data_IF_301825497348
#
_entry.id   IF_301825497348
#
_cell.length_a   1.000
_cell.length_b   1.000
_cell.length_c   1.000
_cell.angle_alpha   90.00
_cell.angle_beta   90.00
_cell.angle_gamma   90.00
#
_symmetry.space_group_name_H-M   'P 1'
#
loop_
_entity.id
_entity.type
_entity.pdbx_description
1 polymer ?
#
# COMPACT_ATOMS: atom_id res chain seq x y z
N UNK A 1 21.47 -15.07 -7.19
CA UNK A 1 22.58 -15.91 -6.77
C UNK A 1 23.78 -16.60 -7.38
N UNK A 2 24.77 -16.84 -6.55
CA UNK A 2 25.83 -16.73 -7.02
C UNK A 2 26.07 -18.54 -7.59
N UNK A 3 26.48 -18.30 -8.60
CA UNK A 3 26.54 -19.22 -9.86
C UNK A 3 28.17 -19.83 -9.86
N UNK A 4 28.43 -20.91 -9.56
CA UNK A 4 29.86 -21.66 -9.70
C UNK A 4 29.60 -22.16 -11.17
N UNK A 5 30.68 -22.14 -12.03
CA UNK A 5 31.32 -22.52 -13.09
C UNK A 5 32.27 -23.50 -12.58
N UNK A 6 31.77 -24.93 -12.73
CA UNK A 6 32.91 -26.43 -12.44
C UNK A 6 33.23 -26.49 -14.27
N UNK A 7 34.30 -26.68 -13.77
CA UNK A 7 35.15 -27.31 -15.43
C UNK A 7 34.81 -28.91 -15.22
N UNK A 8 34.26 -30.13 -15.76
CA UNK A 8 34.48 -30.94 -15.45
C UNK A 8 35.59 -31.99 -16.24
N UNK A 9 36.01 -33.06 -16.61
CA UNK A 9 37.02 -33.30 -16.80
C UNK A 9 36.97 -33.79 -18.16
N UNK A 10 36.13 -33.66 -18.81
CA UNK A 10 35.45 -33.69 -20.58
C UNK A 10 35.76 -32.13 -20.90
N UNK A 11 36.21 -31.45 -20.13
CA UNK A 11 36.22 -30.02 -20.76
C UNK A 11 34.96 -29.38 -20.80
N UNK A 12 33.79 -29.48 -20.42
CA UNK A 12 32.05 -29.35 -20.33
C UNK A 12 32.29 -28.07 -19.12
N UNK A 13 32.28 -26.60 -19.29
CA UNK A 13 31.30 -26.19 -18.55
C UNK A 13 29.96 -26.55 -17.98
N UNK A 14 30.39 -26.84 -16.20
CA UNK A 14 28.62 -26.62 -15.79
C UNK A 14 28.38 -25.83 -14.79
N UNK A 15 27.61 -24.78 -15.03
CA UNK A 15 26.73 -23.91 -14.18
C UNK A 15 25.93 -24.68 -12.89
N UNK A 16 26.59 -24.25 -11.62
CA UNK A 16 25.74 -24.99 -10.63
C UNK A 16 25.59 -23.75 -9.02
N UNK A 17 24.28 -23.78 -9.33
CA UNK A 17 24.04 -22.63 -8.20
C UNK A 17 24.06 -23.12 -6.88
N UNK A 18 24.93 -22.37 -5.91
CA UNK A 18 25.36 -22.40 -4.69
C UNK A 18 24.46 -21.92 -3.96
N UNK A 19 23.86 -23.22 -3.14
CA UNK A 19 22.67 -22.41 -2.32
C UNK A 19 24.10 -21.81 -0.94
N UNK A 20 22.81 -21.15 0.06
CA UNK A 20 23.84 -20.91 1.20
C UNK A 20 23.83 -21.33 2.04
N UNK A 21 24.35 -21.83 3.25
CA UNK A 21 24.49 -22.71 4.64
C UNK A 21 22.97 -22.22 4.65
N UNK A 22 21.66 -22.98 4.96
CA UNK A 22 20.81 -22.94 6.08
C UNK A 22 20.85 -22.24 7.10
N UNK A 23 20.21 -21.53 7.87
CA UNK A 23 20.27 -21.14 9.30
C UNK A 23 19.29 -22.50 10.03
N UNK A 24 19.58 -22.86 10.95
CA UNK A 24 19.18 -23.90 12.10
C UNK A 24 17.95 -22.92 12.75
N UNK A 25 16.56 -23.75 13.00
CA UNK A 25 16.19 -23.23 14.29
C UNK A 25 16.23 -22.62 15.52
N UNK A 26 17.23 -23.73 15.80
CA UNK A 26 18.16 -23.30 17.31
C UNK A 26 18.72 -21.80 17.13
N UNK A 27 19.53 -21.76 16.10
CA UNK A 27 20.17 -20.50 15.72
C UNK A 27 19.08 -19.09 15.32
N UNK A 28 18.29 -19.42 14.97
CA UNK A 28 17.40 -18.26 14.35
C UNK A 28 16.78 -17.70 16.15
N UNK A 29 16.34 -19.31 17.20
CA UNK A 29 15.56 -19.14 18.39
C UNK A 29 16.30 -18.28 19.23
N UNK A 30 17.96 -18.27 19.14
CA UNK A 30 18.61 -17.47 19.92
C UNK A 30 19.12 -16.20 18.97
N UNK A 31 19.55 -16.20 17.70
CA UNK A 31 19.22 -14.82 16.84
C UNK A 31 18.65 -13.28 17.82
N UNK A 32 19.45 -12.53 18.07
CA UNK A 32 18.84 -11.06 18.22
C UNK A 32 18.44 -10.49 16.87
N UNK A 33 17.67 -11.21 16.16
CA UNK A 33 16.81 -10.87 14.92
C UNK A 33 16.08 -9.38 15.13
N UNK A 34 16.63 -8.16 14.62
CA UNK A 34 15.88 -6.76 15.17
C UNK A 34 14.40 -7.14 14.12
N UNK A 35 13.36 -6.37 15.16
CA UNK A 35 11.96 -5.97 13.83
C UNK A 35 12.42 -5.60 13.22
N UNK A 36 11.82 -5.52 11.91
CA UNK A 36 11.90 -5.19 11.01
C UNK A 36 11.84 -3.50 11.40
N UNK A 37 12.40 -2.44 10.67
CA UNK A 37 12.74 -1.15 10.94
C UNK A 37 11.67 -0.28 9.91
N UNK A 38 10.56 0.17 10.37
CA UNK A 38 10.00 0.90 9.98
C UNK A 38 9.97 2.30 9.18
N UNK A 39 10.10 3.30 8.19
CA UNK A 39 10.21 4.10 7.37
C UNK A 39 9.27 4.81 7.34
N UNK A 40 8.20 4.33 7.33
CA UNK A 40 7.01 5.01 8.17
C UNK A 40 6.28 3.56 8.54
N UNK A 41 5.39 4.03 9.98
CA UNK A 41 5.24 2.61 10.47
C UNK A 41 3.81 2.53 10.01
N UNK A 42 3.74 1.25 10.10
CA UNK A 42 2.54 0.70 9.30
C UNK A 42 2.41 0.81 7.76
N UNK A 43 3.34 1.01 7.04
CA UNK A 43 2.70 1.29 6.11
C UNK A 43 4.23 1.16 5.08
N UNK A 44 5.49 1.45 5.40
CA UNK A 44 6.71 1.12 4.58
C UNK A 44 7.87 0.82 5.30
N UNK A 45 8.54 -0.04 5.41
CA UNK A 45 9.70 -1.02 6.08
C UNK A 45 10.74 -1.27 5.14
N UNK A 46 12.54 -1.00 6.23
CA UNK A 46 13.18 -1.53 5.13
C UNK A 46 13.47 -2.90 4.77
N UNK A 47 14.04 -3.18 3.91
CA UNK A 47 14.40 -4.51 3.11
C UNK A 47 12.95 -5.33 2.96
N UNK A 48 12.25 -4.07 3.01
CA UNK A 48 10.72 -5.00 1.94
C UNK A 48 10.18 -4.10 1.26
N UNK A 49 9.15 -4.90 0.26
CA UNK A 49 8.26 -4.00 -0.76
C UNK A 49 7.09 -3.76 -0.29
N UNK A 50 6.45 -2.83 -0.99
CA UNK A 50 5.51 -2.01 -0.77
C UNK A 50 4.68 -1.73 -1.89
N UNK A 51 3.45 -2.55 -2.31
CA UNK A 51 2.94 -1.88 -2.94
C UNK A 51 1.53 -0.73 -2.79
N UNK A 52 1.89 0.29 -3.71
CA UNK A 52 0.89 1.24 -2.82
C UNK A 52 -0.06 1.42 -4.19
N UNK A 53 -1.07 0.96 -4.36
CA UNK A 53 -2.44 0.84 -4.87
C UNK A 53 -3.32 1.99 -4.86
N UNK A 54 -3.86 2.76 -6.03
CA UNK A 54 -5.14 3.44 -5.98
C UNK A 54 -5.46 4.05 -7.55
N UNK A 55 -6.32 4.78 -7.55
CA UNK A 55 -7.37 4.16 -8.95
C UNK A 55 -6.71 5.99 -9.57
N UNK A 56 -6.76 5.94 -11.01
CA UNK A 56 -6.17 7.32 -11.26
C UNK A 56 -6.63 8.63 -10.45
N UNK A 57 -5.58 10.03 -9.88
CA UNK A 57 -6.49 10.74 -9.73
C UNK A 57 -6.75 10.43 -8.08
N UNK A 58 -6.69 9.47 -7.37
CA UNK A 58 -7.30 9.46 -5.95
C UNK A 58 -6.11 10.12 -5.18
N UNK A 59 -5.11 10.26 -5.95
CA UNK A 59 -4.12 11.52 -4.75
C UNK A 59 -2.85 10.35 -4.43
N UNK A 60 -2.54 9.49 -5.34
CA UNK A 60 -1.27 8.61 -5.12
C UNK A 60 0.05 9.78 -4.65
N UNK A 61 -0.15 9.90 -5.60
CA UNK A 61 1.15 10.99 -5.57
C UNK A 61 0.98 12.48 -5.24
N UNK A 62 -0.01 12.46 -4.12
CA UNK A 62 -0.10 13.71 -3.12
C UNK A 62 0.30 12.95 -1.77
N UNK A 63 0.11 11.36 -1.60
CA UNK A 63 0.48 11.12 -0.40
C UNK A 63 2.12 10.52 -0.32
N UNK A 64 2.57 10.57 -1.81
CA UNK A 64 3.98 10.20 -1.73
C UNK A 64 4.76 11.64 -1.43
N UNK A 65 4.13 12.90 -1.55
CA UNK A 65 4.72 13.67 -1.98
C UNK A 65 4.60 14.37 -0.08
N UNK A 66 3.63 13.81 0.61
CA UNK A 66 3.65 14.11 1.70
C UNK A 66 4.63 12.90 2.52
N UNK A 67 4.57 12.00 2.25
CA UNK A 67 5.64 11.57 2.87
C UNK A 67 7.11 11.83 2.77
N UNK A 68 7.54 12.35 1.42
CA UNK A 68 8.72 13.02 1.33
C UNK A 68 8.79 14.73 1.93
N UNK A 69 8.13 14.69 2.20
CA UNK A 69 7.72 15.85 3.13
C UNK A 69 8.16 15.79 4.30
N UNK A 70 7.63 14.99 4.98
CA UNK A 70 7.59 14.55 6.32
C UNK A 70 9.17 13.62 6.51
N UNK A 71 9.57 12.86 5.66
CA UNK A 71 11.09 12.26 5.75
C UNK A 71 11.89 13.74 5.55
N UNK A 72 11.77 14.33 4.54
CA UNK A 72 12.71 15.53 4.36
C UNK A 72 12.80 16.23 5.51
N UNK A 73 11.40 16.85 6.07
CA UNK A 73 11.33 17.65 7.32
C UNK A 73 12.50 16.76 8.75
N UNK A 74 12.63 15.64 8.54
CA UNK A 74 13.28 14.76 9.60
C UNK A 74 14.47 14.99 10.12
N UNK A 75 15.27 15.34 8.37
CA UNK A 75 16.35 15.65 8.38
C UNK A 75 16.80 17.20 8.68
N UNK A 76 16.14 18.10 7.72
CA UNK A 76 15.90 19.23 8.17
C UNK A 76 16.25 19.62 9.52
N UNK A 77 15.33 19.16 10.43
CA UNK A 77 14.90 19.72 11.88
C UNK A 77 16.01 18.71 12.61
N UNK A 78 16.26 17.44 12.40
CA UNK A 78 16.81 16.75 13.27
C UNK A 78 15.59 16.18 14.70
N UNK A 79 14.46 16.36 14.24
CA UNK A 79 13.62 16.10 15.53
C UNK A 79 12.99 15.25 14.50
N UNK A 80 12.07 14.43 15.86
CA UNK A 80 10.83 13.37 15.45
C UNK A 80 9.69 14.01 14.58
N UNK A 81 9.60 13.35 13.20
CA UNK A 81 8.24 14.11 12.25
C UNK A 81 7.14 12.95 12.12
N UNK A 82 5.96 13.38 13.04
CA UNK A 82 5.01 12.51 13.15
C UNK A 82 4.67 11.86 11.55
N UNK A 83 4.11 10.69 11.66
CA UNK A 83 3.30 10.48 10.39
C UNK A 83 1.85 10.75 10.00
N UNK A 84 1.33 10.68 9.32
CA UNK A 84 0.33 10.58 9.10
C UNK A 84 -0.93 10.12 10.11
N UNK A 85 -0.29 8.43 10.43
CA UNK A 85 -0.47 8.30 11.98
C UNK A 85 -0.39 9.13 12.97
N UNK A 86 -1.38 9.69 14.00
CA UNK A 86 -0.91 9.53 15.30
C UNK A 86 -0.01 8.77 16.32
N UNK A 87 1.12 9.69 17.16
CA UNK A 87 1.43 8.89 17.82
C UNK A 87 2.48 8.08 17.24
N UNK A 88 3.02 8.32 16.06
CA UNK A 88 4.16 7.22 14.77
C UNK A 88 4.78 8.32 14.21
N UNK A 89 6.23 7.89 14.13
CA UNK A 89 6.87 8.90 13.46
C UNK A 89 7.62 8.37 12.07
N UNK A 90 8.18 9.30 11.69
CA UNK A 90 8.25 8.87 10.19
C UNK A 90 10.10 8.92 10.86
N UNK A 91 10.45 7.50 10.11
CA UNK A 91 12.27 7.90 9.61
C UNK A 91 12.74 8.51 8.73
N UNK A 92 13.77 9.60 9.28
CA UNK A 92 14.44 10.10 7.71
C UNK A 92 15.19 9.11 6.90
N UNK A 93 14.93 8.82 6.04
CA UNK A 93 15.58 8.06 4.79
C UNK A 93 16.26 9.35 3.77
N UNK A 94 17.08 9.20 3.20
CA UNK A 94 17.62 9.20 1.84
C UNK A 94 17.01 8.83 0.75
N UNK A 95 16.03 9.10 0.01
CA UNK A 95 15.05 8.56 -1.22
C UNK A 95 15.63 9.32 -2.15
N UNK A 96 15.28 8.33 -3.25
CA UNK A 96 15.36 7.98 -4.80
C UNK A 96 13.90 7.85 -5.23
N UNK A 97 13.29 8.52 -6.00
CA UNK A 97 12.45 8.14 -6.93
C UNK A 97 12.75 8.55 -7.97
N UNK A 98 11.91 7.09 -8.68
CA UNK A 98 11.48 6.86 -10.33
C UNK A 98 10.39 7.28 -10.90
N UNK A 99 10.11 8.55 -11.40
CA UNK A 99 8.66 8.81 -11.82
C UNK A 99 8.78 9.22 -13.21
N UNK A 100 7.46 8.76 -13.46
CA UNK A 100 7.23 9.09 -15.14
C UNK A 100 6.56 10.80 -15.09
N UNK A 101 6.48 11.70 -14.43
CA UNK A 101 6.41 12.96 -14.59
C UNK A 101 7.59 13.78 -14.86
N UNK A 102 7.17 14.62 -15.33
CA UNK A 102 8.78 15.18 -15.95
C UNK A 102 9.15 16.62 -14.99
N UNK A 103 10.54 16.91 -15.03
CA UNK A 103 11.23 17.28 -14.29
C UNK A 103 10.95 18.52 -13.70
N UNK A 104 10.21 19.25 -14.59
CA UNK A 104 9.51 20.41 -14.00
C UNK A 104 8.41 20.15 -12.93
N UNK A 105 7.52 18.98 -12.59
CA UNK A 105 6.69 18.48 -11.57
C UNK A 105 7.17 18.32 -10.40
N UNK A 106 8.85 17.79 -10.39
CA UNK A 106 9.74 17.63 -9.45
C UNK A 106 10.70 18.94 -9.00
N UNK A 107 10.71 20.18 -9.75
CA UNK A 107 11.61 21.41 -9.55
C UNK A 107 10.71 22.14 -8.94
N UNK A 108 9.49 22.00 -8.92
CA UNK A 108 8.59 22.91 -8.11
C UNK A 108 8.27 22.29 -6.65
N UNK A 109 8.40 20.88 -6.89
CA UNK A 109 8.06 20.05 -5.88
C UNK A 109 9.39 20.39 -4.66
N UNK A 110 10.79 20.27 -5.32
CA UNK A 110 12.12 20.47 -4.75
C UNK A 110 11.99 22.15 -4.11
N UNK A 111 12.11 23.08 -4.55
CA UNK A 111 11.63 24.68 -4.45
C UNK A 111 10.90 24.31 -3.14
N UNK A 112 9.75 24.16 -2.97
CA UNK A 112 8.99 24.29 -2.09
C UNK A 112 9.12 23.23 -0.49
N UNK A 113 10.18 22.46 -0.70
CA UNK A 113 10.74 21.75 0.19
C UNK A 113 11.58 22.75 1.27
N UNK A 114 11.12 22.64 2.10
CA UNK A 114 11.14 23.39 3.83
C UNK A 114 13.03 22.97 4.17
N UNK A 115 14.01 24.27 4.58
CA UNK A 115 15.16 23.21 5.27
C UNK A 115 16.37 23.94 4.20
N UNK A 116 17.59 23.75 4.84
CA UNK A 116 18.71 24.95 3.79
C UNK A 116 18.85 23.37 2.91
N UNK A 117 19.35 23.93 1.86
CA UNK A 117 20.26 23.71 0.60
C UNK A 117 20.55 22.16 0.35
N UNK A 118 21.40 21.79 1.28
CA UNK A 118 22.12 20.44 1.20
C UNK A 118 21.32 19.17 1.76
N UNK A 119 20.05 19.89 2.80
CA UNK A 119 19.33 18.60 2.97
C UNK A 119 18.12 18.35 1.57
N UNK A 120 18.02 19.14 0.71
CA UNK A 120 17.91 18.92 -0.55
C UNK A 120 18.24 17.75 -1.20
N UNK A 121 19.71 17.68 -0.97
CA UNK A 121 20.39 16.87 -1.98
C UNK A 121 20.26 15.37 -1.26
N UNK A 122 19.20 14.60 -0.24
CA UNK A 122 18.82 13.53 0.48
C UNK A 122 17.55 13.01 -0.37
N UNK A 123 17.19 13.80 -1.34
CA UNK A 123 16.00 13.17 -2.66
C UNK A 123 16.90 13.20 -4.05
N UNK A 124 17.09 11.92 -4.34
CA UNK A 124 17.20 11.77 -5.86
C UNK A 124 16.51 11.35 -6.52
N UNK A 125 16.25 12.01 -7.56
CA UNK A 125 14.99 12.25 -8.58
C UNK A 125 15.41 11.47 -9.63
N UNK A 126 14.99 10.39 -10.34
CA UNK A 126 15.23 9.98 -11.77
C UNK A 126 13.84 10.39 -12.73
N UNK A 127 13.45 11.32 -13.47
CA UNK A 127 12.53 11.66 -14.11
C UNK A 127 11.80 11.62 -15.36
N UNK A 128 11.19 11.48 -16.12
CA UNK A 128 10.80 11.02 -17.55
C UNK A 128 11.99 10.46 -18.34
N UNK A 129 13.36 12.21 -18.08
CA UNK A 129 13.96 12.57 -19.42
C UNK A 129 15.16 11.67 -19.10
N UNK A 130 15.30 11.16 -17.56
CA UNK A 130 16.16 9.87 -17.58
C UNK A 130 16.46 8.44 -17.93
N UNK A 131 15.25 8.08 -19.04
CA UNK A 131 14.94 7.24 -19.55
C UNK A 131 14.37 6.29 -18.40
N UNK A 132 13.86 5.07 -19.25
CA UNK A 132 13.08 3.76 -18.68
C UNK A 132 13.16 2.53 -19.52
N UNK A 133 12.89 1.74 -18.97
CA UNK A 133 12.79 0.37 -19.67
C UNK A 133 11.65 -0.18 -20.77
N UNK A 134 11.99 -0.29 -22.15
CA UNK A 134 10.94 -1.05 -22.81
C UNK A 134 9.95 -1.60 -22.09
N UNK A 135 8.85 -1.70 -22.39
CA UNK A 135 7.39 -2.94 -22.86
C UNK A 135 8.36 -3.69 -23.58
N UNK A 136 7.99 -5.01 -22.11
CA UNK A 136 8.92 -6.23 -23.01
C UNK A 136 10.29 -6.65 -22.84
N UNK A 137 10.96 -5.78 -22.21
CA UNK A 137 12.56 -5.62 -22.35
C UNK A 137 12.86 -5.95 -20.98
N UNK A 138 12.36 -7.79 -20.82
CA UNK A 138 13.03 -8.01 -19.38
C UNK A 138 14.50 -8.18 -19.31
N UNK A 139 15.44 -8.23 -20.11
CA UNK A 139 16.60 -8.64 -19.66
C UNK A 139 17.18 -7.02 -19.66
N UNK A 140 16.29 -5.60 -20.54
CA UNK A 140 16.69 -4.31 -20.05
C UNK A 140 16.25 -3.96 -18.57
N UNK A 141 15.12 -4.48 -17.93
CA UNK A 141 14.76 -4.46 -16.87
C UNK A 141 15.94 -5.31 -15.66
N UNK A 142 16.40 -6.11 -16.32
CA UNK A 142 17.84 -6.71 -15.20
C UNK A 142 18.83 -5.53 -14.84
N UNK A 143 19.29 -5.18 -16.08
CA UNK A 143 20.38 -4.24 -16.09
C UNK A 143 20.09 -2.73 -15.03
N UNK A 144 19.08 -2.36 -15.70
CA UNK A 144 18.08 -1.37 -14.98
C UNK A 144 18.09 -1.46 -13.44
N UNK A 145 17.89 -2.46 -13.04
CA UNK A 145 17.67 -3.14 -11.65
C UNK A 145 19.05 -2.71 -11.19
N UNK A 146 20.03 -3.69 -11.64
CA UNK A 146 20.93 -3.05 -10.85
C UNK A 146 21.70 -2.57 -11.34
N UNK A 147 21.96 -1.64 -12.22
CA UNK A 147 21.93 0.02 -11.95
C UNK A 147 21.52 1.15 -10.66
N UNK A 148 20.36 0.58 -10.29
CA UNK A 148 19.22 1.11 -9.28
C UNK A 148 20.19 0.84 -7.72
N UNK A 149 20.48 -0.76 -7.51
CA UNK A 149 21.06 -1.26 -6.51
C UNK A 149 22.42 -0.76 -6.33
N UNK A 150 23.28 -0.36 -7.66
CA UNK A 150 24.80 0.19 -6.96
C UNK A 150 24.04 1.89 -6.90
N UNK A 151 23.39 2.48 -7.32
CA UNK A 151 22.76 4.19 -7.20
C UNK A 151 22.95 3.80 -5.62
N UNK A 152 21.66 2.94 -5.55
CA UNK A 152 21.78 2.72 -3.77
C UNK A 152 22.38 2.71 -2.57
N UNK A 153 23.35 1.56 -3.03
CA UNK A 153 24.55 1.76 -2.22
C UNK A 153 25.64 2.58 -2.35
N UNK A 154 26.05 3.20 -3.35
CA UNK A 154 26.88 4.46 -3.69
C UNK A 154 26.10 5.85 -2.81
N UNK A 155 24.90 6.09 -2.43
CA UNK A 155 24.41 7.07 -2.25
C UNK A 155 23.46 7.25 -1.07
N UNK A 156 23.85 5.83 -0.01
CA UNK A 156 23.48 5.58 0.72
C UNK A 156 21.58 5.56 1.13
N UNK A 157 21.11 5.38 0.23
CA UNK A 157 19.73 5.33 -0.40
C UNK A 157 18.83 3.96 0.82
N UNK A 158 17.84 4.82 1.73
CA UNK A 158 17.13 4.24 2.55
C UNK A 158 15.77 3.94 2.12
N UNK A 159 15.14 4.58 1.41
CA UNK A 159 13.66 4.21 0.56
C UNK A 159 14.05 4.80 -0.92
N UNK A 160 13.44 3.68 -1.58
CA UNK A 160 13.46 3.60 -3.12
C UNK A 160 11.70 4.00 -3.33
N UNK A 161 11.42 4.50 -4.74
CA UNK A 161 9.58 4.71 -4.71
C UNK A 161 9.69 4.80 -6.69
N UNK A 162 8.85 3.97 -6.83
CA UNK A 162 9.08 3.74 -8.20
C UNK A 162 7.31 3.87 -8.66
N UNK A 163 6.97 4.67 -9.74
CA UNK A 163 5.63 5.45 -10.11
C UNK A 163 5.71 6.14 -11.45
N UNK A 164 5.19 4.93 -12.07
CA UNK A 164 4.19 3.86 -11.46
C UNK A 164 5.18 2.82 -11.88
N UNK A 165 5.15 1.58 -11.04
CA UNK A 165 5.83 0.46 -11.37
C UNK A 165 5.46 -0.27 -12.63
N UNK A 166 4.65 -0.43 -13.60
CA UNK A 166 4.71 -0.25 -14.80
C UNK A 166 5.21 0.26 -15.86
N UNK A 167 5.72 1.52 -15.79
CA UNK A 167 6.38 2.22 -16.42
C UNK A 167 7.97 1.92 -16.59
N UNK A 168 8.13 0.96 -15.39
CA UNK A 168 9.59 0.85 -14.94
C UNK A 168 9.66 -1.06 -15.40
N UNK A 169 8.47 -1.38 -15.09
CA UNK A 169 8.84 -2.96 -14.82
C UNK A 169 9.03 -3.99 -15.85
N UNK A 170 8.81 -3.38 -17.29
CA UNK A 170 9.26 -4.37 -18.42
C UNK A 170 7.34 -4.84 -19.00
N UNK A 171 6.68 -4.52 -18.55
CA UNK A 171 5.16 -4.77 -18.40
C UNK A 171 4.61 -4.72 -19.82
N UNK A 172 4.01 -5.83 -19.86
CA UNK A 172 3.25 -5.29 -21.42
C UNK A 172 1.67 -5.61 -21.02
N UNK A 173 1.56 -6.36 -20.40
CA UNK A 173 0.11 -7.13 -19.85
C UNK A 173 0.10 -6.97 -18.54
N UNK A 174 -0.21 -6.60 -17.71
CA UNK A 174 -0.93 -6.41 -16.43
C UNK A 174 -1.29 -7.66 -15.75
N UNK A 175 -2.11 -8.52 -17.03
CA UNK A 175 -2.91 -9.52 -16.34
C UNK A 175 -1.72 -10.66 -16.73
N UNK A 176 -0.94 -10.90 -17.25
CA UNK A 176 0.32 -11.74 -17.24
C UNK A 176 0.85 -11.94 -15.96
N UNK A 177 0.13 -13.14 -15.32
CA UNK A 177 0.72 -13.75 -14.15
C UNK A 177 2.29 -13.36 -14.33
N UNK A 178 3.15 -14.33 -15.53
CA UNK A 178 4.18 -14.78 -15.19
C UNK A 178 5.17 -13.21 -15.52
N UNK A 179 4.30 -12.29 -16.55
CA UNK A 179 5.40 -11.03 -16.44
C UNK A 179 5.63 -10.02 -15.02
N UNK A 180 4.47 -10.07 -14.74
CA UNK A 180 4.25 -9.36 -13.64
C UNK A 180 5.19 -9.87 -12.35
N UNK A 181 5.15 -11.34 -12.34
CA UNK A 181 6.10 -11.79 -11.51
C UNK A 181 7.85 -11.79 -11.25
N UNK A 182 8.14 -11.84 -12.73
CA UNK A 182 9.46 -11.80 -13.48
C UNK A 182 9.47 -10.22 -13.20
N UNK A 183 8.59 -9.19 -13.19
CA UNK A 183 8.93 -7.48 -13.04
C UNK A 183 8.96 -7.54 -11.63
N UNK A 184 8.10 -8.05 -10.86
CA UNK A 184 8.23 -7.69 -8.83
C UNK A 184 9.37 -8.62 -8.32
N UNK A 185 9.97 -10.08 -9.00
CA UNK A 185 11.11 -10.20 -8.19
C UNK A 185 12.20 -9.81 -8.73
N UNK A 186 12.48 -9.21 -10.21
CA UNK A 186 13.51 -8.13 -10.01
C UNK A 186 13.52 -6.82 -9.15
N UNK A 187 12.63 -6.33 -9.19
CA UNK A 187 12.94 -5.40 -8.24
C UNK A 187 13.18 -5.44 -6.77
N UNK A 188 11.96 -6.67 -6.04
CA UNK A 188 12.72 -6.90 -4.85
C UNK A 188 14.16 -7.28 -4.46
N UNK A 189 14.91 -7.23 -5.34
CA UNK A 189 16.54 -6.93 -5.32
C UNK A 189 16.66 -6.12 -4.60
N UNK A 190 16.17 -4.93 -5.54
CA UNK A 190 16.28 -3.11 -4.70
C UNK A 190 16.46 -3.76 -3.20
N UNK A 191 15.29 -3.91 -2.53
CA UNK A 191 14.95 -4.15 -0.86
C UNK A 191 15.98 -5.23 -0.59
N UNK A 192 16.17 -6.15 -0.92
CA UNK A 192 16.90 -7.61 -0.37
C UNK A 192 18.36 -7.28 -0.55
N UNK A 193 18.82 -6.59 -1.69
CA UNK A 193 20.54 -6.51 -2.10
C UNK A 193 20.82 -5.59 -0.99
N UNK A 194 20.11 -4.53 -0.86
CA UNK A 194 20.36 -2.73 -0.12
C UNK A 194 20.05 -2.57 1.09
N UNK A 195 18.82 -3.48 1.48
CA UNK A 195 17.96 -3.08 2.70
C UNK A 195 17.03 -2.28 3.01
N UNK A 196 16.85 -1.47 1.67
CA UNK A 196 16.25 0.02 1.26
C UNK A 196 14.98 -0.74 1.72
N UNK A 197 14.08 0.06 1.52
CA UNK A 197 12.38 0.34 1.76
C UNK A 197 12.11 0.62 0.03
N UNK A 198 11.54 -0.22 -0.34
CA UNK A 198 10.87 -0.25 -1.75
C UNK A 198 9.15 0.28 -1.85
N UNK A 199 9.02 1.44 -2.39
CA UNK A 199 7.61 1.30 -2.74
C UNK A 199 6.89 1.07 -4.19
N UNK A 200 6.29 0.62 -4.56
CA UNK A 200 5.74 0.70 -6.02
C UNK A 200 4.52 1.15 -6.01
N UNK A 201 4.25 2.09 -6.82
CA UNK A 201 3.30 2.68 -7.01
C UNK A 201 2.23 2.09 -8.15
N UNK A 202 1.23 1.70 -8.57
CA UNK A 202 0.30 0.97 -9.06
C UNK A 202 -1.19 1.16 -9.29
N UNK A 203 -2.07 0.60 -9.85
CA UNK A 203 -3.33 1.35 -10.34
C UNK A 203 -4.45 0.11 -10.00
N UNK A 204 -5.29 0.63 -9.32
CA UNK A 204 -6.66 -0.18 -8.87
C UNK A 204 -7.62 -0.13 -9.91
N UNK A 205 -8.43 -1.21 -10.15
CA UNK A 205 -9.69 -1.45 -10.90
C UNK A 205 -10.24 -0.30 -10.79
N UNK A 206 -11.48 0.30 -11.66
CA UNK A 206 -12.40 1.02 -11.61
C UNK A 206 -13.26 0.58 -10.58
N UNK A 207 -13.50 1.57 -9.46
CA UNK A 207 -14.05 1.60 -8.08
C UNK A 207 -13.73 0.51 -6.67
N UNK A 208 -12.60 -0.22 -7.70
CA UNK A 208 -12.28 -1.32 -6.55
C UNK A 208 -11.28 -0.94 -5.92
N UNK A 209 -10.43 -1.54 -4.33
CA UNK A 209 -9.62 -1.59 -3.57
C UNK A 209 -8.44 -2.10 -3.80
N UNK A 210 -8.78 -3.09 -4.92
CA UNK A 210 -7.52 -4.23 -5.33
C UNK A 210 -6.85 -3.92 -6.40
N UNK A 211 -5.43 -3.82 -6.52
CA UNK A 211 -4.64 -3.70 -7.45
C UNK A 211 -5.16 -4.43 -8.69
N UNK A 212 -5.10 -3.55 -10.18
CA UNK A 212 -5.63 -3.87 -11.40
C UNK A 212 -4.51 -5.13 -11.95
N UNK A 213 -5.24 -6.17 -12.61
CA UNK A 213 -4.45 -6.89 -13.46
C UNK A 213 -4.43 -8.51 -12.47
N UNK A 214 -3.42 -9.37 -12.50
CA UNK A 214 -3.27 -10.59 -12.47
C UNK A 214 -2.79 -10.33 -10.33
N UNK A 215 -3.14 -12.08 -9.87
CA UNK A 215 -2.83 -11.98 -9.10
C UNK A 215 -1.64 -12.11 -7.68
N UNK A 216 -0.84 -11.82 -9.10
CA UNK A 216 0.27 -11.71 -8.41
C UNK A 216 1.33 -9.99 -7.82
N UNK A 217 0.08 -9.63 -7.98
CA UNK A 217 0.26 -8.11 -7.44
C UNK A 217 -0.36 -7.99 -5.79
N UNK A 218 -1.12 -8.55 -5.47
CA UNK A 218 -1.07 -9.10 -4.17
C UNK A 218 -0.75 -10.47 -3.11
N UNK A 219 0.08 -10.83 -3.74
CA UNK A 219 0.79 -12.04 -3.58
C UNK A 219 2.25 -11.61 -3.19
N UNK A 220 2.81 -11.10 -3.95
CA UNK A 220 4.35 -10.94 -4.05
C UNK A 220 4.68 -9.82 -3.17
N UNK A 221 4.49 -8.43 -3.01
CA UNK A 221 4.54 -7.68 -2.03
C UNK A 221 4.57 -8.15 -0.61
N UNK A 222 5.02 -7.62 0.34
CA UNK A 222 5.43 -7.35 1.93
C UNK A 222 4.03 -6.81 2.48
N UNK A 223 3.78 -5.75 1.78
CA UNK A 223 2.85 -4.69 2.58
C UNK A 223 1.98 -3.95 0.66
N UNK A 224 0.77 -4.50 0.78
CA UNK A 224 -0.32 -3.65 0.00
C UNK A 224 -1.00 -2.63 0.88
N UNK A 225 -1.16 -1.29 0.20
CA UNK A 225 -1.78 -0.49 0.68
C UNK A 225 -2.67 -0.05 -0.79
N UNK A 226 -3.80 0.60 0.11
CA UNK A 226 -5.15 0.47 -1.23
C UNK A 226 -5.56 2.21 -0.83
N UNK A 227 -5.79 3.54 -1.88
CA UNK A 227 -6.42 5.16 -1.64
C UNK A 227 -7.14 4.74 -2.07
N UNK A 228 -8.03 5.37 -1.91
CA UNK A 228 -9.37 5.75 -2.47
C UNK A 228 -10.55 7.04 -2.14
N UNK A 229 -11.40 7.79 -2.53
CA UNK A 229 -11.80 8.69 -2.43
C UNK A 229 -12.99 7.65 -1.52
N UNK A 230 -13.26 9.03 -0.23
CA UNK A 230 -14.59 8.65 0.74
C UNK A 230 -15.40 9.44 -0.32
N UNK A 231 -16.38 8.25 -0.43
CA UNK A 231 -18.05 8.96 -0.99
C UNK A 231 -18.96 9.25 0.45
N UNK A 232 -18.56 10.50 0.74
CA UNK A 232 -19.03 11.07 1.71
C UNK A 232 -20.76 11.17 1.33
N UNK A 233 -21.72 11.28 2.25
CA UNK A 233 -22.83 11.63 1.93
C UNK A 233 -23.28 13.50 2.37
N UNK A 234 -24.15 13.96 1.76
CA UNK A 234 -24.42 15.36 2.38
C UNK A 234 -24.79 15.28 4.02
N UNK A 235 -25.24 14.77 4.65
CA UNK A 235 -25.61 14.60 5.95
C UNK A 235 -24.24 14.74 6.74
N UNK A 236 -23.33 14.37 6.30
CA UNK A 236 -21.80 14.33 7.25
C UNK A 236 -21.21 15.41 6.45
N UNK A 237 -21.14 15.97 5.34
CA UNK A 237 -20.57 17.12 5.09
C UNK A 237 -21.37 18.11 6.29
N UNK A 238 -21.94 18.66 6.80
CA UNK A 238 -22.61 19.61 7.34
C UNK A 238 -22.00 19.48 8.99
N UNK A 239 -21.84 18.36 9.34
CA UNK A 239 -21.14 17.89 10.64
C UNK A 239 -19.88 18.17 10.86
N UNK A 240 -18.64 18.32 9.62
CA UNK A 240 -17.49 17.99 9.61
C UNK A 240 -16.44 19.10 9.13
N UNK A 241 -17.45 20.36 8.73
CA UNK A 241 -16.30 21.36 7.76
C UNK A 241 -15.28 20.92 6.88
N UNK A 242 -15.06 19.50 6.77
CA UNK A 242 -14.56 18.73 5.68
C UNK A 242 -15.15 18.57 4.44
N UNK A 243 -14.16 19.49 3.46
CA UNK A 243 -13.78 19.66 2.12
C UNK A 243 -14.12 17.72 1.26
N UNK A 244 -15.49 17.21 1.37
CA UNK A 244 -15.49 15.50 0.65
C UNK A 244 -14.26 15.64 -0.01
N UNK A 245 -13.96 16.26 -0.93
CA UNK A 245 -13.29 15.82 -2.39
C UNK A 245 -11.58 15.70 -1.37
N UNK A 246 -11.25 16.40 -0.50
CA UNK A 246 -10.36 16.00 0.50
C UNK A 246 -9.68 14.46 1.11
N UNK A 247 -11.19 13.94 1.61
CA UNK A 247 -11.10 12.83 2.45
C UNK A 247 -10.82 11.21 1.61
N UNK A 248 -9.42 10.66 2.09
CA UNK A 248 -9.42 9.47 1.29
C UNK A 248 -9.66 8.21 2.64
N UNK A 249 -9.45 7.32 1.99
CA UNK A 249 -9.33 5.96 2.83
C UNK A 249 -8.11 5.44 2.54
N UNK A 250 -7.05 4.92 3.38
CA UNK A 250 -5.90 4.48 3.02
C UNK A 250 -6.22 3.24 4.18
N UNK A 251 -6.35 2.08 3.14
CA UNK A 251 -6.61 0.44 3.75
C UNK A 251 -5.15 -0.38 3.83
N UNK A 252 -4.94 -1.01 4.62
CA UNK A 252 -3.49 -1.72 4.40
C UNK A 252 -3.90 -3.28 4.69
N UNK A 253 -2.70 -4.02 4.14
CA UNK A 253 -2.51 -5.61 4.49
C UNK A 253 -1.51 -5.92 4.41
N UNK A 254 -0.87 -6.60 4.87
CA UNK A 254 0.80 -7.30 5.24
C UNK A 254 1.30 -8.08 5.91
N UNK A 255 2.19 -8.59 5.68
CA UNK A 255 2.76 -9.59 7.05
C UNK A 255 3.35 -8.89 8.58
N UNK A 256 3.57 -7.60 8.59
CA UNK A 256 3.04 -6.62 9.72
C UNK A 256 2.57 -6.38 11.23
N UNK A 257 2.37 -6.49 12.27
CA UNK A 257 1.00 -6.25 13.34
C UNK A 257 0.68 -5.18 12.99
N UNK A 258 1.59 -4.07 13.12
CA UNK A 258 1.11 -2.89 12.91
C UNK A 258 0.49 -1.72 11.28
N UNK A 259 0.17 -2.49 10.86
CA UNK A 259 -0.61 -2.33 9.39
C UNK A 259 -1.90 -2.83 10.23
N UNK A 260 -2.34 -1.00 10.00
CA UNK A 260 -4.20 -0.81 9.95
C UNK A 260 -4.81 -1.48 8.78
N UNK A 261 -5.64 -2.09 8.88
CA UNK A 261 -6.70 -2.12 8.04
C UNK A 261 -7.98 -1.69 7.36
N UNK A 262 -7.71 -0.10 7.94
CA UNK A 262 -7.73 1.15 7.18
C UNK A 262 -8.23 2.24 8.17
N UNK A 263 -7.51 3.36 7.71
CA UNK A 263 -7.43 4.85 8.74
C UNK A 263 -8.25 5.59 7.42
N UNK A 264 -8.57 6.83 8.11
CA UNK A 264 -9.50 7.70 7.43
C UNK A 264 -8.57 9.17 7.48
N UNK A 265 -7.99 9.48 6.56
CA UNK A 265 -7.30 10.98 6.32
C UNK A 265 -8.10 12.07 5.66
N UNK A 266 -7.85 13.44 5.45
CA UNK A 266 -8.08 14.37 5.31
C UNK A 266 -6.84 15.56 4.52
N UNK A 267 -6.92 15.49 3.55
CA UNK A 267 -5.38 16.48 3.03
C UNK A 267 -6.07 17.88 3.02
N UNK A 268 -4.60 18.30 3.55
CA UNK A 268 -5.11 20.31 3.83
C UNK A 268 -5.12 20.85 2.43
N UNK A 269 -4.77 21.94 2.16
CA UNK A 269 -3.82 22.45 1.18
C UNK A 269 -2.79 22.91 1.01
N UNK A 270 -1.85 22.28 1.60
CA UNK A 270 -1.04 22.18 1.35
C UNK A 270 -0.70 20.81 0.63
N UNK A 271 -1.41 19.93 1.02
CA UNK A 271 -1.15 18.41 0.33
C UNK A 271 -0.65 17.43 1.67
N UNK A 272 -0.89 17.98 2.99
CA UNK A 272 -0.47 16.92 3.80
C UNK A 272 -1.38 16.28 4.49
N UNK A 273 -1.39 14.79 4.45
CA UNK A 273 -2.45 13.94 5.05
C UNK A 273 -2.20 13.76 6.83
N UNK A 274 -3.84 14.08 7.18
CA UNK A 274 -3.95 13.78 8.55
C UNK A 274 -5.21 13.12 8.87
N UNK A 275 -4.61 12.36 10.03
CA UNK A 275 -5.87 11.44 10.44
C UNK A 275 -6.62 11.87 10.94
N UNK A 276 -8.38 11.50 10.72
CA UNK A 276 -9.08 11.70 11.18
C UNK A 276 -10.18 10.86 12.17
N UNK A 277 -9.68 11.10 13.45
CA UNK A 277 -10.56 9.84 14.32
C UNK A 277 -12.01 9.97 13.97
N UNK A 278 -12.44 9.13 14.74
CA UNK A 278 -13.90 9.39 15.48
C UNK A 278 -15.01 9.11 14.72
N UNK A 279 -15.57 9.56 14.16
CA UNK A 279 -16.89 9.25 12.88
C UNK A 279 -16.91 8.88 11.87
N UNK A 280 -15.72 9.18 11.23
CA UNK A 280 -14.67 8.55 9.89
C UNK A 280 -14.58 7.41 10.02
N UNK A 281 -14.29 6.92 10.96
CA UNK A 281 -13.59 5.41 11.29
C UNK A 281 -14.50 4.43 11.57
N UNK A 282 -15.83 4.94 11.60
CA UNK A 282 -16.63 4.14 11.04
C UNK A 282 -17.36 3.46 9.72
N UNK A 283 -16.89 4.49 8.69
CA UNK A 283 -17.59 4.69 7.86
C UNK A 283 -16.22 3.99 6.63
N UNK A 284 -15.65 3.09 6.49
CA UNK A 284 -14.61 2.95 5.54
C UNK A 284 -15.21 2.61 4.13
N UNK A 285 -16.37 2.38 4.16
CA UNK A 285 -17.36 2.18 2.88
C UNK A 285 -18.66 2.13 3.02
N UNK A 286 -19.85 2.33 1.90
CA UNK A 286 -20.85 2.43 1.67
C UNK A 286 -21.58 1.23 2.32
N UNK A 287 -20.83 -0.30 2.14
CA UNK A 287 -21.31 -1.60 2.78
C UNK A 287 -21.08 -1.18 4.19
N UNK A 288 -20.13 -0.55 4.97
CA UNK A 288 -19.72 -0.58 5.92
C UNK A 288 -20.43 0.05 6.71
N UNK A 289 -21.25 1.49 5.98
CA UNK A 289 -21.81 2.10 6.61
C UNK A 289 -23.51 1.74 6.50
N UNK A 290 -24.07 1.17 5.65
CA UNK A 290 -24.73 0.18 5.21
C UNK A 290 -25.12 -1.15 6.62
N UNK A 291 -24.28 -1.19 6.99
CA UNK A 291 -24.03 -2.63 7.96
C UNK A 291 -24.13 -1.83 9.27
N UNK A 292 -23.68 -0.88 9.46
CA UNK A 292 -23.52 -0.22 10.88
C UNK A 292 -25.49 0.21 11.07
N UNK A 293 -25.67 0.66 10.26
CA UNK A 293 -27.58 1.01 9.65
C UNK A 293 -28.44 -0.85 10.26
N UNK A 294 -27.78 -1.24 9.53
CA UNK A 294 -28.30 -2.66 9.74
C UNK A 294 -27.97 -3.22 11.06
N UNK A 295 -27.07 -3.15 11.73
CA UNK A 295 -26.82 -3.74 13.38
C UNK A 295 -27.51 -3.37 14.24
N UNK A 296 -27.90 -1.37 13.88
CA UNK A 296 -28.24 -0.39 15.19
C UNK A 296 -30.26 -1.03 14.67
N UNK A 297 -30.83 -1.26 13.24
CA UNK A 297 -32.31 -1.32 13.39
C UNK A 297 -32.22 -3.30 13.97
N UNK A 298 -31.13 -3.63 13.82
CA UNK A 298 -31.51 -5.31 14.68
C UNK A 298 -31.43 -5.08 15.95
N UNK A 299 -30.72 -4.40 16.41
CA UNK A 299 -30.60 -4.41 17.94
C UNK A 299 -31.68 -3.51 18.34
N UNK A 300 -31.96 -2.27 17.79
CA UNK A 300 -33.22 -1.74 18.38
C UNK A 300 -34.76 -2.72 18.17
N UNK A 301 -34.53 -3.87 17.37
CA UNK A 301 -35.87 -4.39 17.06
C UNK A 301 -34.89 -6.02 17.13
N UNK A 302 -35.02 -6.27 18.42
CA UNK A 302 -34.58 -8.00 18.60
C UNK A 302 -34.99 -9.32 18.07
N UNK A 303 -36.69 -8.98 17.76
CA UNK A 303 -37.36 -9.88 17.09
C UNK A 303 -37.91 -9.73 15.63
N UNK A 304 -36.88 -8.99 14.94
CA UNK A 304 -36.97 -8.73 13.05
C UNK A 304 -36.14 -9.68 13.02
N UNK A 305 -35.83 -10.78 12.52
CA UNK A 305 -34.88 -11.70 11.92
C UNK A 305 -34.98 -11.83 10.39
N UNK A 306 -36.23 -12.04 10.10
CA UNK A 306 -36.22 -11.79 8.40
C UNK A 306 -35.73 -10.87 7.81
N UNK A 307 -34.53 -11.43 6.29
CA UNK A 307 -33.61 -10.28 5.88
C UNK A 307 -35.00 -9.25 5.37
N UNK A 308 -35.70 -9.56 4.60
CA UNK A 308 -37.10 -8.96 4.16
C UNK A 308 -37.23 -8.48 4.73
N UNK A 309 -37.78 -8.13 5.92
CA UNK A 309 -37.96 -7.26 7.65
C UNK A 309 -37.36 -6.47 7.79
N UNK A 310 -35.69 -7.11 7.79
CA UNK A 310 -34.85 -6.13 8.46
C UNK A 310 -34.52 -4.97 7.37
N UNK A 311 -34.22 -5.51 5.78
CA UNK A 311 -34.17 -4.74 4.64
C UNK A 311 -35.11 -3.89 4.48
N UNK A 312 -36.34 -3.94 4.99
CA UNK A 312 -37.60 -2.67 5.07
C UNK A 312 -37.47 -1.38 6.04
N UNK A 313 -37.14 -2.42 7.84
CA UNK A 313 -36.55 -1.44 8.09
C UNK A 313 -35.70 -0.64 8.22
N UNK A 314 -34.75 -1.17 7.60
CA UNK A 314 -33.23 -0.15 7.07
C UNK A 314 -33.83 0.72 5.81
N UNK A 315 -34.96 0.41 4.96
CA UNK A 315 -35.05 1.45 3.82
C UNK A 315 -34.37 1.45 2.63
N UNK A 316 -33.58 -0.09 2.77
CA UNK A 316 -32.46 -0.35 1.88
C UNK A 316 -32.83 -1.04 0.49
N UNK A 317 -32.40 -0.64 -0.86
CA UNK A 317 -32.72 -1.33 -1.86
C UNK A 317 -31.68 -3.10 -1.28
N UNK A 318 -32.38 -4.01 -2.24
CA UNK A 318 -31.69 -5.41 -2.48
C UNK A 318 -30.57 -5.68 -2.75
N UNK A 319 -29.77 -4.87 -3.67
CA UNK A 319 -28.16 -4.71 -3.66
C UNK A 319 -27.44 -3.67 -2.59
N UNK A 320 -27.81 -3.05 -1.84
CA UNK A 320 -26.83 -2.50 -1.04
C UNK A 320 -27.18 -3.34 0.40
N UNK A 321 -28.23 -3.48 0.64
CA UNK A 321 -28.75 -4.51 1.47
C UNK A 321 -28.00 -6.11 1.80
N UNK A 322 -27.71 -6.47 0.53
CA UNK A 322 -27.10 -7.83 0.54
C UNK A 322 -25.51 -7.20 0.14
N UNK A 323 -25.13 -6.95 0.07
CA UNK A 323 -23.52 -6.33 0.28
C UNK A 323 -23.33 -6.32 1.33
N UNK A 324 -24.06 -5.24 2.68
CA UNK A 324 -23.53 -5.29 3.35
C UNK A 324 -24.03 -6.80 4.78
N UNK A 325 -25.23 -6.99 4.67
CA UNK A 325 -25.66 -8.02 4.83
C UNK A 325 -23.93 -9.17 5.12
N UNK A 326 -23.72 -9.41 3.86
CA UNK A 326 -22.54 -10.09 3.32
C UNK A 326 -21.22 -10.00 4.57
N UNK A 327 -21.09 -8.62 4.57
CA UNK A 327 -19.97 -7.93 5.24
C UNK A 327 -20.54 -8.83 6.73
N UNK A 328 -21.06 -7.89 7.49
CA UNK A 328 -21.59 -8.38 8.91
C UNK A 328 -21.46 -10.28 8.73
N UNK A 329 -22.06 -10.73 7.96
CA UNK A 329 -21.61 -12.84 8.23
C UNK A 329 -19.76 -12.93 7.82
N UNK A 330 -19.55 -11.99 7.62
CA UNK A 330 -17.35 -12.68 7.15
C UNK A 330 -17.13 -11.73 8.06
N UNK A 331 -17.44 -10.76 9.34
CA UNK A 331 -17.25 -10.10 10.43
C UNK A 331 -17.61 -10.93 11.28
N UNK A 332 -18.35 -11.90 11.26
CA UNK A 332 -19.04 -12.84 12.52
C UNK A 332 -19.83 -11.92 13.13
N UNK A 333 -20.71 -10.26 12.93
CA UNK A 333 -21.18 -9.38 13.65
C UNK A 333 -22.91 -10.29 13.51
N UNK A 334 -22.96 -10.83 12.31
CA UNK A 334 -24.59 -11.50 12.42
C UNK A 334 -23.98 -13.05 11.96
N UNK A 335 -25.14 -13.40 12.19
CA UNK A 335 -25.38 -15.58 12.32
C UNK A 335 -26.08 -15.73 11.29
N UNK A 336 -26.29 -16.14 10.00
CA UNK A 336 -27.17 -16.52 9.10
C UNK A 336 -27.63 -17.89 8.76
N UNK A 337 -29.02 -18.29 8.76
CA UNK A 337 -29.64 -19.05 8.94
C UNK A 337 -31.10 -19.27 7.81
N UNK A 338 -30.19 -20.56 7.12
CA UNK A 338 -31.43 -20.69 5.93
C UNK A 338 -30.36 -20.53 4.65
N UNK A 339 -30.90 -20.99 3.39
CA UNK A 339 -30.54 -20.31 1.95
C UNK A 339 -31.40 -20.15 0.52
N UNK A 340 -32.38 -19.55 1.52
CA UNK A 340 -33.98 -19.05 0.28
C UNK A 340 -34.20 -18.10 0.55
N UNK A 341 -35.71 -17.54 0.54
CA UNK A 341 -35.93 -16.62 0.52
C UNK A 341 -36.62 -16.08 1.75
N UNK A 342 -36.64 -17.32 2.49
CA UNK A 342 -36.60 -17.13 3.94
C UNK A 342 -35.46 -17.30 4.70
N UNK A 343 -34.58 -16.60 4.50
CA UNK A 343 -33.49 -16.44 4.98
C UNK A 343 -33.36 -15.53 6.50
N UNK A 344 -32.96 -16.27 7.60
CA UNK A 344 -33.09 -15.26 8.82
C UNK A 344 -31.59 -15.03 9.56
N UNK A 345 -31.82 -13.70 10.25
CA UNK A 345 -30.09 -13.66 10.83
C UNK A 345 -30.45 -12.98 11.95
N UNK A 346 -29.51 -13.48 12.77
CA UNK A 346 -29.37 -13.26 14.37
C UNK A 346 -27.90 -12.13 14.65
N UNK A 347 -28.16 -11.61 15.57
CA UNK A 347 -27.29 -10.68 16.53
C UNK A 347 -25.94 -11.88 16.82
N UNK A 348 -24.39 -12.28 16.22
CA UNK A 348 -23.92 -12.92 16.80
C UNK A 348 -23.69 -12.87 18.83
N UNK A 349 -23.51 -11.92 19.23
CA UNK A 349 -23.67 -12.10 20.85
C UNK A 349 -24.87 -12.60 21.38
N UNK A 350 -26.09 -12.97 20.05
CA UNK A 350 -27.37 -13.69 20.97
C UNK A 350 -27.34 -15.01 20.64
N UNK A 351 -26.35 -15.80 20.02
CA UNK A 351 -25.66 -16.99 19.60
C UNK A 351 -25.26 -17.28 20.87
#
# INVERSE_FOLDING_TARGET
>A
MPVKVLKLNNGDEVQRFMLPVPTSGSELATSDTPSPVAVVPGMIYKGHVTLFSGAPKAGKSTVVRDILRRVHKGFASYEPVESMMPDRFVRPERTLICSEESGWAWEEFAQNLEGPDDAKNWLQILHRGHGRVAPGAADELVLWVDAIIEMVKALDIGLVIIDPVTRFGAITCENDNSEVLRALMAFERIASETGAALVLLHHTTKGGTEPRGCSAWQQQPDVILALRALAVKEEIEQAAEVQKHRVRILSGKGRFPEIEDSIVCHCDEEGNYHHLPGVFDRFVSKAEYDSERILAVMMANVMVTKGAEIRAACQMEKGPFGRAMRLLVAKNRVVKYGSTMDTEYALAENV
#
